data_IF_729013173994
#
_entry.id   IF_729013173994
#
_cell.length_a   1.000
_cell.length_b   1.000
_cell.length_c   1.000
_cell.angle_alpha   90.00
_cell.angle_beta   90.00
_cell.angle_gamma   90.00
#
_symmetry.space_group_name_H-M   'P 1'
#
loop_
_entity.id
_entity.type
_entity.pdbx_description
1 polymer ?
#
# COMPACT_ATOMS: atom_id res chain seq x y z
N UNK A 1 2.57 -44.51 12.58
CA UNK A 1 3.80 -43.33 12.92
C UNK A 1 3.03 -41.84 12.72
N UNK A 2 2.40 -41.01 13.30
CA UNK A 2 1.40 -40.32 13.26
C UNK A 2 2.35 -38.78 13.23
N UNK A 3 2.12 -38.52 11.40
CA UNK A 3 2.52 -36.88 11.14
C UNK A 3 1.35 -36.16 10.89
N UNK A 4 0.72 -35.58 12.05
CA UNK A 4 0.13 -34.77 12.74
C UNK A 4 1.08 -32.82 12.37
N UNK A 5 1.16 -32.65 10.73
CA UNK A 5 1.73 -31.16 10.63
C UNK A 5 0.32 -30.39 10.69
N UNK A 6 0.57 -29.74 11.63
CA UNK A 6 -0.28 -28.82 12.33
C UNK A 6 -0.34 -27.51 11.54
N UNK A 7 -1.10 -27.19 10.31
CA UNK A 7 -1.16 -26.02 9.49
C UNK A 7 -2.20 -25.00 10.50
N UNK A 8 -1.11 -24.24 11.71
CA UNK A 8 -1.94 -23.42 12.88
C UNK A 8 -1.93 -22.22 11.85
N UNK A 9 -3.64 -22.07 11.87
CA UNK A 9 -4.23 -20.34 11.30
C UNK A 9 -3.66 -19.72 12.44
N UNK A 10 -3.07 -19.05 12.05
CA UNK A 10 -2.76 -17.63 13.40
C UNK A 10 -3.44 -17.01 12.22
N UNK A 11 -4.69 -15.80 12.94
CA UNK A 11 -5.72 -14.89 12.53
C UNK A 11 -4.60 -14.13 11.84
N UNK A 12 -4.37 -13.54 10.95
CA UNK A 12 -3.75 -11.99 10.36
C UNK A 12 -3.61 -11.08 11.67
N UNK A 13 -2.56 -11.02 11.88
CA UNK A 13 -2.65 -10.15 13.22
C UNK A 13 -2.60 -8.52 12.21
N UNK A 14 -3.99 -7.86 12.79
CA UNK A 14 -4.34 -6.34 12.02
C UNK A 14 -3.53 -5.21 13.19
N UNK A 15 -3.38 -4.37 12.61
CA UNK A 15 -2.52 -3.04 13.08
C UNK A 15 -3.29 -1.73 12.71
N UNK A 16 -3.30 -1.07 13.18
CA UNK A 16 -4.50 0.26 12.54
C UNK A 16 -3.40 1.39 12.80
N UNK A 17 -2.97 2.01 11.96
CA UNK A 17 -1.68 3.07 11.91
C UNK A 17 -2.24 4.55 12.12
N UNK A 18 -2.27 5.41 12.76
CA UNK A 18 -2.65 6.80 12.51
C UNK A 18 -1.36 7.60 11.51
N UNK A 19 -2.04 8.38 10.70
CA UNK A 19 -0.57 8.99 9.85
C UNK A 19 -0.31 9.97 10.89
N UNK A 20 1.21 10.12 10.66
CA UNK A 20 1.67 11.61 11.47
C UNK A 20 0.94 13.08 11.05
N UNK A 21 0.42 13.35 12.20
CA UNK A 21 0.32 15.13 12.16
C UNK A 21 -1.20 15.32 11.87
N UNK A 22 -2.09 13.89 11.50
CA UNK A 22 -3.54 14.14 11.15
C UNK A 22 -4.56 12.95 11.60
N UNK A 23 -5.70 13.01 11.63
CA UNK A 23 -6.84 12.25 12.15
C UNK A 23 -7.17 10.59 11.19
N UNK A 24 -6.28 10.66 10.21
CA UNK A 24 -6.42 10.02 9.02
C UNK A 24 -5.87 8.03 9.60
N UNK A 25 -6.73 7.27 9.54
CA UNK A 25 -6.15 5.71 10.12
C UNK A 25 -5.89 4.90 8.96
N UNK A 26 -5.27 3.96 8.64
CA UNK A 26 -5.29 3.25 8.11
C UNK A 26 -5.01 1.64 8.55
N UNK A 27 -5.66 0.44 7.99
CA UNK A 27 -5.26 -0.61 8.69
C UNK A 27 -4.06 -1.14 7.81
N UNK A 28 -3.23 -2.05 8.65
CA UNK A 28 -2.32 -2.69 7.86
C UNK A 28 -2.93 -4.40 8.49
N UNK A 29 -2.78 -5.29 7.97
CA UNK A 29 -2.48 -6.80 8.07
C UNK A 29 -1.35 -7.71 8.21
N UNK A 30 -0.73 -8.29 8.96
CA UNK A 30 0.64 -9.04 8.58
C UNK A 30 -0.22 -10.46 7.95
N UNK A 31 0.93 -10.16 6.77
CA UNK A 31 0.95 -11.86 6.25
C UNK A 31 2.14 -12.40 6.91
N UNK A 32 1.74 -13.82 7.39
CA UNK A 32 3.21 -14.78 7.88
C UNK A 32 3.55 -15.25 6.25
N UNK A 33 4.97 -15.08 7.06
CA UNK A 33 5.49 -15.90 5.72
C UNK A 33 5.16 -17.45 5.53
N UNK A 34 5.48 -17.46 3.98
CA UNK A 34 5.12 -19.13 3.97
C UNK A 34 5.78 -18.91 2.17
N UNK A 35 5.38 -20.61 1.72
CA UNK A 35 5.38 -20.90 0.08
C UNK A 35 4.29 -21.09 -0.23
N UNK A 36 3.95 -19.76 -1.55
CA UNK A 36 2.60 -20.00 -2.13
C UNK A 36 3.09 -20.09 -3.64
N UNK A 37 2.06 -20.97 -4.50
CA UNK A 37 2.26 -20.98 -5.61
C UNK A 37 1.77 -19.79 -6.44
N UNK A 38 2.66 -18.88 -7.40
CA UNK A 38 2.09 -17.71 -7.71
C UNK A 38 1.90 -18.07 -8.87
N UNK A 39 1.39 -17.16 -10.28
CA UNK A 39 0.94 -17.57 -11.60
C UNK A 39 -0.39 -18.44 -11.60
N UNK A 40 -0.71 -18.90 -13.05
CA UNK A 40 -1.79 -19.66 -12.96
C UNK A 40 -1.23 -20.20 -14.35
N UNK A 41 -1.82 -21.35 -14.21
CA UNK A 41 -2.19 -22.46 -15.26
C UNK A 41 -2.73 -22.25 -16.92
N UNK A 42 -4.05 -21.01 -16.44
CA UNK A 42 -4.97 -20.88 -17.57
C UNK A 42 -5.26 -19.57 -18.04
N UNK A 43 -3.85 -19.12 -16.99
CA UNK A 43 -3.82 -16.97 -17.27
C UNK A 43 -3.34 -16.57 -18.37
N UNK A 44 -3.06 -15.73 -18.76
CA UNK A 44 -2.51 -14.69 -19.79
C UNK A 44 -0.81 -15.78 -19.82
N UNK A 45 -0.31 -15.38 -21.17
CA UNK A 45 1.36 -15.90 -21.45
C UNK A 45 2.29 -15.33 -20.00
N UNK A 46 1.94 -14.21 -19.83
CA UNK A 46 2.72 -13.59 -18.32
C UNK A 46 2.24 -14.02 -17.27
N UNK A 47 1.18 -14.75 -16.97
CA UNK A 47 1.03 -15.44 -15.85
C UNK A 47 1.34 -16.79 -15.78
N UNK A 48 1.81 -17.41 -16.71
CA UNK A 48 2.53 -18.68 -16.50
C UNK A 48 3.98 -18.86 -16.71
N UNK A 49 4.86 -20.11 -16.21
CA UNK A 49 3.80 -21.10 -15.71
C UNK A 49 3.59 -20.73 -13.91
N UNK A 50 2.67 -21.71 -12.98
CA UNK A 50 2.75 -21.58 -11.36
C UNK A 50 3.43 -21.65 -11.05
N UNK A 51 4.62 -21.44 -10.53
CA UNK A 51 5.76 -21.41 -9.89
C UNK A 51 5.79 -21.46 -7.82
N UNK A 52 6.26 -21.89 -7.48
CA UNK A 52 6.67 -21.51 -5.90
C UNK A 52 7.64 -20.55 -5.81
N UNK A 53 6.84 -19.53 -4.66
CA UNK A 53 7.25 -18.41 -4.60
C UNK A 53 7.10 -18.28 -2.59
N UNK A 54 8.75 -18.06 -2.25
CA UNK A 54 9.05 -18.15 -0.58
C UNK A 54 9.23 -16.74 -0.47
N UNK A 55 8.17 -15.99 0.59
CA UNK A 55 8.09 -14.98 1.07
C UNK A 55 8.24 -14.40 2.24
N UNK A 56 8.77 -13.66 2.89
CA UNK A 56 9.14 -13.73 4.35
C UNK A 56 7.58 -12.77 4.83
N UNK A 57 7.59 -13.12 6.13
CA UNK A 57 6.64 -12.33 6.61
C UNK A 57 6.59 -10.46 6.43
N UNK A 58 5.39 -10.13 5.85
CA UNK A 58 5.65 -8.70 5.71
C UNK A 58 4.12 -8.15 6.06
N UNK A 59 3.85 -6.86 5.79
CA UNK A 59 2.73 -5.91 6.23
C UNK A 59 2.11 -5.86 5.19
N UNK A 60 0.74 -5.50 4.68
CA UNK A 60 -0.13 -5.32 3.81
C UNK A 60 -0.77 -4.29 4.24
N UNK A 61 -1.46 -3.36 3.10
CA UNK A 61 -2.70 -2.74 3.63
C UNK A 61 -4.13 -3.52 3.73
N UNK A 62 -4.81 -3.15 4.29
CA UNK A 62 -6.07 -4.35 4.12
C UNK A 62 -7.32 -3.44 3.09
N UNK A 63 -6.90 -2.35 2.64
CA UNK A 63 -7.35 -1.28 1.56
C UNK A 63 -6.80 -0.75 0.59
N UNK A 64 -6.93 -0.40 -0.78
CA UNK A 64 -6.32 0.21 -1.39
C UNK A 64 -6.36 1.58 -0.63
N UNK A 65 -5.28 2.58 -1.06
CA UNK A 65 -4.64 4.20 -0.48
C UNK A 65 -5.77 5.18 -0.78
N UNK A 66 -6.58 5.40 0.33
CA UNK A 66 -7.82 6.10 0.15
C UNK A 66 -7.57 7.72 -0.51
N UNK A 67 -8.35 8.15 -1.21
CA UNK A 67 -7.86 9.72 -1.36
C UNK A 67 -7.01 10.97 -0.86
N UNK A 68 -8.32 10.49 0.54
CA UNK A 68 -7.79 11.39 1.93
C UNK A 68 -6.65 10.86 2.60
N UNK A 69 -6.09 10.00 2.54
CA UNK A 69 -4.75 9.18 2.94
C UNK A 69 -3.54 9.89 1.63
N UNK A 70 -3.74 9.64 0.54
CA UNK A 70 -3.01 10.02 -0.49
C UNK A 70 -3.09 11.85 -0.49
N UNK A 71 -4.32 13.12 -0.21
CA UNK A 71 -4.15 14.34 -0.44
C UNK A 71 -3.27 14.20 1.30
N UNK A 72 -3.61 13.77 2.13
CA UNK A 72 -2.64 13.43 3.30
C UNK A 72 -1.32 14.33 3.03
N UNK A 73 -0.87 13.06 2.23
CA UNK A 73 0.43 13.16 1.99
C UNK A 73 1.08 13.91 1.35
N UNK A 74 0.15 14.51 -0.08
CA UNK A 74 1.01 15.33 -0.51
C UNK A 74 0.71 16.72 -0.68
N UNK A 75 -0.45 16.95 0.37
CA UNK A 75 -0.32 18.63 1.35
C UNK A 75 1.03 18.22 2.65
N UNK A 76 0.98 17.29 3.12
CA UNK A 76 2.22 17.18 4.36
C UNK A 76 3.76 17.28 3.33
N UNK A 77 3.65 17.19 2.01
CA UNK A 77 4.83 17.78 1.36
C UNK A 77 5.26 19.07 1.65
N UNK A 78 4.43 19.88 2.34
CA UNK A 78 4.97 21.51 2.91
C UNK A 78 6.07 21.34 3.49
N UNK A 79 8.06 21.22 2.63
CA UNK A 79 8.44 22.08 2.56
C UNK A 79 8.20 23.71 1.14
N UNK A 80 8.85 24.29 2.26
CA UNK A 80 8.10 25.33 1.50
C UNK A 80 9.43 25.37 0.02
N UNK A 81 8.48 25.46 -1.20
CA UNK A 81 9.60 25.49 -2.70
C UNK A 81 10.38 27.08 -2.27
N UNK A 82 10.44 27.87 -1.53
CA UNK A 82 11.01 28.72 -1.13
C UNK A 82 12.21 28.67 -0.14
N UNK A 83 12.18 27.73 0.67
CA UNK A 83 13.24 27.57 1.61
C UNK A 83 14.65 26.79 0.41
N UNK A 84 15.59 27.58 0.69
CA UNK A 84 16.98 27.19 0.32
C UNK A 84 17.53 25.80 1.16
N UNK A 85 16.90 24.97 0.74
CA UNK A 85 17.45 23.56 1.35
C UNK A 85 18.75 23.41 1.01
N UNK A 86 19.80 23.25 2.23
CA UNK A 86 21.12 23.01 1.60
C UNK A 86 20.86 21.44 0.79
N UNK A 87 20.68 21.12 0.19
CA UNK A 87 20.69 19.91 -0.83
C UNK A 87 20.92 20.10 -2.06
N UNK A 88 22.03 19.38 -2.76
CA UNK A 88 21.95 19.29 -4.27
C UNK A 88 21.22 19.29 -5.20
N UNK A 89 19.93 18.52 -5.15
CA UNK A 89 18.67 18.43 -5.73
C UNK A 89 17.45 18.00 -4.62
N UNK A 90 16.69 18.38 -5.53
CA UNK A 90 15.24 17.82 -4.63
C UNK A 90 14.44 17.71 -5.78
N UNK A 91 14.20 16.10 -5.87
CA UNK A 91 13.07 16.14 -7.11
C UNK A 91 11.97 15.96 -6.37
N UNK A 92 10.68 16.49 -7.16
CA UNK A 92 9.34 16.13 -6.96
C UNK A 92 8.10 16.03 -7.83
N UNK A 93 7.34 15.58 -7.55
CA UNK A 93 6.33 15.61 -8.92
C UNK A 93 5.56 16.69 -9.62
N UNK A 94 5.78 17.26 -10.58
CA UNK A 94 5.16 18.00 -11.10
C UNK A 94 3.53 18.49 -10.36
N UNK A 95 3.70 19.94 -10.52
CA UNK A 95 1.93 20.04 -9.49
C UNK A 95 0.92 19.76 -10.51
N UNK A 96 -0.30 19.81 -9.83
CA UNK A 96 -1.02 19.02 -10.31
C UNK A 96 -1.96 20.13 -11.18
N UNK A 97 -2.15 20.02 -12.27
CA UNK A 97 -2.71 20.61 -13.29
C UNK A 97 -3.96 20.85 -13.23
N UNK A 98 -4.84 19.84 -12.82
CA UNK A 98 -6.34 19.81 -12.67
C UNK A 98 -6.64 19.18 -11.25
N UNK A 99 -7.60 19.47 -10.77
CA UNK A 99 -8.22 18.79 -9.42
C UNK A 99 -9.00 17.29 -9.78
N UNK A 100 -8.32 16.51 -9.40
CA UNK A 100 -8.49 15.37 -9.09
C UNK A 100 -9.48 15.23 -8.36
N UNK A 101 -10.41 15.87 -7.85
CA UNK A 101 -11.71 15.35 -7.55
C UNK A 101 -12.46 15.36 -8.55
N UNK A 102 -11.88 15.61 -9.94
CA UNK A 102 -13.31 16.24 -10.79
C UNK A 102 -14.25 16.68 -10.75
N UNK A 103 -14.69 17.52 -9.33
CA UNK A 103 -16.07 18.05 -9.01
C UNK A 103 -17.02 16.86 -8.73
N UNK A 104 -15.91 15.93 -8.23
CA UNK A 104 -17.25 14.29 -7.28
C UNK A 104 -16.67 14.61 -5.64
N UNK A 105 -16.06 15.47 -5.53
CA UNK A 105 -16.08 16.12 -3.63
C UNK A 105 -14.53 15.32 -3.35
N UNK A 106 -14.08 15.39 -2.06
CA UNK A 106 -12.95 15.14 -1.30
C UNK A 106 -13.30 13.91 -0.28
N UNK A 107 -14.53 13.08 -0.77
CA UNK A 107 -15.19 12.06 -0.09
C UNK A 107 -14.13 10.61 0.08
N UNK A 108 -14.61 9.48 0.46
CA UNK A 108 -14.03 8.33 1.04
C UNK A 108 -14.02 7.43 -0.08
N UNK A 109 -13.99 8.19 -1.18
CA UNK A 109 -13.55 7.44 -3.01
C UNK A 109 -11.78 6.41 -2.79
N UNK A 110 -12.02 5.25 -3.11
CA UNK A 110 -10.12 4.60 -3.60
C UNK A 110 -10.09 5.76 -4.38
N UNK A 111 -8.48 5.91 -4.72
CA UNK A 111 -7.96 6.52 -5.74
C UNK A 111 -8.22 5.97 -7.07
N UNK A 112 -8.91 6.55 -7.41
CA UNK A 112 -9.52 5.53 -8.70
C UNK A 112 -7.68 6.35 -10.06
N UNK A 113 -6.77 4.97 -10.52
CA UNK A 113 -5.91 5.75 -11.17
C UNK A 113 -6.29 5.89 -12.92
#
# INVERSE_FOLDING_TARGET
MLCATAALSQLPKKETRTLPGTSTKFAMVLLHGGVFTMGSAQGNADEKPPHKVLLSPFWIGEKEVTFTEWDTFFKAMDVPQTKAIKVDAVSRPTPQYIDLTWGMGRGRQPSRQ
#
